data_IF_001889170209
#
_entry.id   IF_001889170209
#
_cell.length_a   1.000
_cell.length_b   1.000
_cell.length_c   1.000
_cell.angle_alpha   90.00
_cell.angle_beta   90.00
_cell.angle_gamma   90.00
#
_symmetry.space_group_name_H-M   'P 1'
#
loop_
_entity.id
_entity.type
_entity.pdbx_description
1 polymer ?
#
# COMPACT_ATOMS: atom_id res chain seq x y z
N UNK A 1 -26.05 7.73 26.46
CA UNK A 1 -25.56 7.41 24.99
C UNK A 1 -24.00 7.89 24.48
N UNK A 2 -22.76 7.55 24.78
CA UNK A 2 -21.73 8.62 24.63
C UNK A 2 -21.26 7.67 23.99
N UNK A 3 -21.31 8.97 22.19
CA UNK A 3 -21.05 8.21 21.20
C UNK A 3 -19.72 9.07 21.03
N UNK A 4 -18.35 8.72 21.29
CA UNK A 4 -17.07 8.98 20.98
C UNK A 4 -16.40 9.28 19.50
N UNK A 5 -16.25 10.54 19.27
CA UNK A 5 -15.43 10.44 17.53
C UNK A 5 -14.53 9.77 18.42
N UNK A 6 -13.84 9.31 17.29
CA UNK A 6 -12.65 9.21 17.37
C UNK A 6 -11.91 9.79 15.90
N UNK A 7 -11.01 10.99 17.46
CA UNK A 7 -10.14 12.08 16.19
C UNK A 7 -9.38 11.16 15.24
N UNK A 8 -9.48 11.65 14.40
CA UNK A 8 -9.04 11.08 13.09
C UNK A 8 -7.33 12.01 13.07
N UNK A 9 -6.47 11.44 12.85
CA UNK A 9 -5.18 11.84 13.29
C UNK A 9 -5.02 13.19 12.09
N UNK A 10 -3.89 14.15 12.72
CA UNK A 10 -4.13 15.32 12.10
C UNK A 10 -3.17 14.73 10.40
N UNK A 11 -3.11 13.42 10.25
CA UNK A 11 -1.85 12.96 9.41
C UNK A 11 -2.88 12.16 7.78
N UNK A 12 -3.93 12.31 8.67
CA UNK A 12 -5.40 11.78 8.15
C UNK A 12 -6.25 12.70 7.00
N UNK A 13 -5.70 13.89 7.57
CA UNK A 13 -6.53 15.39 7.42
C UNK A 13 -5.86 15.30 5.62
N UNK A 14 -4.58 15.61 5.96
CA UNK A 14 -3.00 15.83 5.00
C UNK A 14 -3.20 14.27 3.59
N UNK A 15 -3.80 13.46 3.69
CA UNK A 15 -3.76 12.57 2.71
C UNK A 15 -5.33 12.23 2.27
N UNK A 16 -6.09 13.48 2.76
CA UNK A 16 -7.84 13.38 1.80
C UNK A 16 -7.55 14.61 0.86
N UNK A 17 -7.04 14.64 -0.77
CA UNK A 17 -6.99 16.04 -0.99
C UNK A 17 -8.29 16.56 -1.40
N UNK A 18 -8.20 17.42 -1.23
CA UNK A 18 -9.28 18.85 -1.38
C UNK A 18 -9.77 18.73 -2.32
N UNK A 19 -10.51 19.50 -2.87
CA UNK A 19 -10.79 20.34 -4.02
C UNK A 19 -9.96 21.09 -4.51
N UNK A 20 -8.96 21.97 -3.90
CA UNK A 20 -7.88 22.79 -3.70
C UNK A 20 -6.46 22.04 -3.90
N UNK A 21 -6.50 21.25 -3.59
CA UNK A 21 -4.95 20.63 -3.22
C UNK A 21 -5.14 19.23 -3.59
N UNK A 22 -3.96 19.00 -5.15
CA UNK A 22 -3.46 17.44 -5.63
C UNK A 22 -3.54 16.84 -4.64
N UNK A 23 -3.82 15.15 -4.68
CA UNK A 23 -3.37 14.39 -3.51
C UNK A 23 -1.26 13.88 -3.56
N UNK A 24 -1.26 14.04 -2.84
CA UNK A 24 0.51 13.36 -2.41
C UNK A 24 0.56 12.02 -2.81
N UNK A 25 1.30 11.75 -3.99
CA UNK A 25 1.96 10.08 -3.91
C UNK A 25 2.78 9.82 -2.97
N UNK A 26 2.77 8.53 -3.01
CA UNK A 26 3.41 7.54 -1.93
C UNK A 26 3.67 6.19 -2.05
N UNK A 27 4.71 5.60 -1.59
CA UNK A 27 5.03 4.14 -2.09
C UNK A 27 4.04 3.29 -2.35
N UNK A 28 2.89 3.52 -1.32
CA UNK A 28 1.59 2.15 -1.56
C UNK A 28 0.54 2.65 -2.02
N UNK A 29 0.38 4.01 -2.74
CA UNK A 29 -0.81 5.24 -2.61
C UNK A 29 -0.90 5.18 -4.05
N UNK A 30 -0.08 4.67 -5.33
CA UNK A 30 -0.06 4.99 -6.54
C UNK A 30 -1.54 4.58 -7.17
N UNK A 31 -2.33 3.69 -6.96
CA UNK A 31 -3.25 3.48 -7.77
C UNK A 31 -4.60 4.31 -7.34
N UNK A 32 -4.91 4.12 -6.07
CA UNK A 32 -5.40 5.32 -5.47
C UNK A 32 -5.09 7.10 -5.81
N UNK A 33 -4.18 7.27 -5.98
CA UNK A 33 -3.48 8.56 -5.81
C UNK A 33 -3.36 8.87 -7.47
N UNK A 34 -3.26 8.01 -8.60
CA UNK A 34 -3.58 8.16 -10.16
C UNK A 34 -4.81 8.86 -10.15
N UNK A 35 -6.09 7.73 -9.58
CA UNK A 35 -7.36 7.90 -9.95
C UNK A 35 -7.51 9.37 -9.45
N UNK A 36 -6.68 9.72 -8.09
CA UNK A 36 -7.48 11.05 -7.47
C UNK A 36 -7.09 12.09 -8.20
N UNK A 37 -5.49 11.87 -9.13
CA UNK A 37 -4.81 12.92 -9.62
C UNK A 37 -5.62 13.67 -11.02
N UNK A 38 -5.85 12.38 -11.59
CA UNK A 38 -6.77 12.39 -13.07
C UNK A 38 -8.48 13.24 -12.45
N UNK A 39 -8.79 12.76 -11.61
CA UNK A 39 -10.31 13.43 -11.52
C UNK A 39 -10.02 15.29 -10.82
N UNK A 40 -8.79 15.34 -9.89
CA UNK A 40 -8.67 16.66 -9.98
C UNK A 40 -8.07 17.01 -10.52
N UNK A 41 -7.33 16.71 -12.10
CA UNK A 41 -7.06 17.26 -13.44
C UNK A 41 -8.44 17.98 -13.78
N UNK A 42 -9.11 17.26 -14.24
CA UNK A 42 -10.74 16.78 -14.63
C UNK A 42 -11.62 17.98 -14.11
N UNK A 43 -10.93 18.52 -12.93
CA UNK A 43 -12.32 19.22 -12.22
C UNK A 43 -11.88 21.13 -11.97
N UNK A 44 -10.07 21.04 -12.87
CA UNK A 44 -9.44 22.44 -13.09
C UNK A 44 -10.38 22.98 -14.40
N UNK A 45 -10.31 24.08 -14.39
CA UNK A 45 -10.70 25.09 -15.63
C UNK A 45 -10.35 24.69 -17.05
N UNK A 46 -9.88 23.68 -17.24
CA UNK A 46 -8.35 23.53 -18.62
C UNK A 46 -8.75 21.78 -18.31
N UNK A 47 -9.44 21.42 -17.83
CA UNK A 47 -9.25 19.64 -16.76
C UNK A 47 -9.32 18.90 -18.42
N UNK A 48 -10.40 18.88 -19.02
CA UNK A 48 -10.55 17.97 -20.34
C UNK A 48 -8.66 17.96 -21.32
N UNK A 49 -8.49 19.44 -21.31
CA UNK A 49 -7.26 19.31 -21.93
C UNK A 49 -6.12 18.47 -21.02
N UNK A 50 -5.95 18.99 -19.82
CA UNK A 50 -4.62 18.32 -18.38
C UNK A 50 -4.95 16.83 -19.00
N UNK A 51 -6.27 16.34 -18.59
CA UNK A 51 -6.28 14.71 -18.54
C UNK A 51 -5.84 14.19 -19.62
N UNK A 52 -6.33 14.72 -21.53
CA UNK A 52 -5.99 14.54 -22.59
C UNK A 52 -4.46 14.53 -22.87
N UNK A 53 -3.91 15.59 -22.41
CA UNK A 53 -2.35 15.57 -22.34
C UNK A 53 -1.37 14.43 -21.38
N UNK A 54 -1.83 14.02 -20.12
CA UNK A 54 -1.50 13.62 -19.38
C UNK A 54 -1.69 11.96 -20.40
N UNK A 55 -3.01 11.31 -20.96
CA UNK A 55 -3.30 9.99 -21.63
C UNK A 55 -2.54 10.06 -22.75
N UNK A 56 -2.93 11.18 -23.73
CA UNK A 56 -2.33 10.85 -25.29
C UNK A 56 -0.95 11.66 -25.67
N UNK A 57 -0.41 11.93 -24.96
CA UNK A 57 0.91 13.24 -25.41
C UNK A 57 0.51 14.29 -25.69
N UNK A 58 1.65 15.15 -26.17
CA UNK A 58 1.18 16.41 -26.72
C UNK A 58 0.22 16.31 -27.60
N UNK A 59 -0.56 17.22 -27.16
CA UNK A 59 -1.59 17.73 -28.46
C UNK A 59 -0.99 17.52 -30.02
N UNK A 60 -1.30 17.56 -30.73
CA UNK A 60 -0.68 17.72 -32.08
C UNK A 60 -1.47 18.85 -32.42
N UNK A 61 -0.42 20.09 -32.00
CA UNK A 61 -1.25 21.39 -32.45
C UNK A 61 -1.93 21.58 -33.76
N UNK A 62 -3.28 22.22 -32.86
CA UNK A 62 -3.42 23.61 -33.55
C UNK A 62 -2.53 24.70 -33.09
N UNK A 63 -2.25 25.61 -34.35
CA UNK A 63 -1.14 26.72 -34.27
C UNK A 63 -2.43 27.14 -32.74
N UNK A 64 -1.09 28.08 -32.32
CA UNK A 64 -2.03 28.76 -30.89
C UNK A 64 -2.22 27.81 -29.87
N UNK A 65 -0.88 27.34 -29.40
CA UNK A 65 -0.53 26.46 -27.89
C UNK A 65 -0.19 28.20 -27.31
N UNK A 66 -0.99 28.42 -26.84
CA UNK A 66 -0.71 29.90 -25.88
C UNK A 66 0.16 29.43 -24.70
N UNK A 67 1.62 29.63 -24.57
CA UNK A 67 2.97 29.16 -23.37
C UNK A 67 1.73 28.90 -21.84
N UNK A 68 0.67 29.22 -21.91
CA UNK A 68 0.04 29.00 -20.51
C UNK A 68 -0.52 27.84 -20.51
N UNK A 69 -1.20 27.02 -21.18
CA UNK A 69 -1.68 25.93 -21.57
C UNK A 69 -1.13 24.64 -20.57
N UNK A 70 0.55 24.33 -21.51
CA UNK A 70 1.21 22.83 -21.25
C UNK A 70 1.98 23.34 -19.55
N UNK A 71 2.30 24.51 -19.49
CA UNK A 71 2.92 24.68 -17.92
C UNK A 71 1.69 24.70 -16.71
N UNK A 72 0.07 24.79 -17.15
CA UNK A 72 -0.45 24.32 -15.82
C UNK A 72 -0.62 22.88 -16.43
N UNK A 73 -0.46 21.73 -17.06
CA UNK A 73 -0.52 20.52 -16.94
C UNK A 73 0.33 19.95 -16.25
N UNK A 74 1.53 20.54 -16.43
CA UNK A 74 3.08 20.00 -15.84
C UNK A 74 2.71 20.07 -14.83
N UNK A 75 2.38 21.62 -14.06
CA UNK A 75 2.38 22.21 -12.56
C UNK A 75 1.74 21.25 -11.95
N UNK A 76 0.20 20.47 -12.64
CA UNK A 76 -0.87 19.94 -11.82
C UNK A 76 -0.16 18.41 -11.29
N UNK A 77 0.93 17.96 -12.46
CA UNK A 77 1.25 17.01 -12.15
C UNK A 77 2.45 16.87 -10.63
N UNK A 78 3.45 17.86 -10.92
CA UNK A 78 4.76 18.32 -9.93
C UNK A 78 4.00 18.72 -8.86
N UNK A 79 2.96 19.50 -8.09
CA UNK A 79 2.12 19.04 -6.80
C UNK A 79 2.05 18.60 -6.23
N UNK A 80 2.00 16.95 -6.99
CA UNK A 80 1.45 15.69 -6.28
C UNK A 80 2.82 15.13 -5.76
N UNK A 81 3.86 15.28 -6.39
CA UNK A 81 4.98 14.57 -6.23
C UNK A 81 5.73 14.83 -4.94
N UNK A 82 6.54 13.69 -4.27
CA UNK A 82 7.28 14.12 -3.69
C UNK A 82 9.00 14.09 -3.91
N UNK A 83 9.51 14.85 -3.60
CA UNK A 83 10.76 15.68 -3.91
C UNK A 83 12.26 14.49 -4.93
N UNK A 84 12.30 13.22 -4.12
CA UNK A 84 12.90 12.47 -4.95
C UNK A 84 12.21 11.59 -6.44
N UNK A 85 11.04 11.56 -6.33
CA UNK A 85 10.19 11.37 -7.49
C UNK A 85 10.16 12.81 -8.45
N UNK A 86 10.29 13.73 -8.25
CA UNK A 86 10.64 15.12 -8.66
C UNK A 86 12.32 15.38 -9.40
N UNK A 87 13.20 15.35 -8.59
CA UNK A 87 14.37 14.96 -9.04
C UNK A 87 14.72 14.07 -10.12
N UNK A 88 13.46 12.97 -10.01
CA UNK A 88 13.60 11.86 -11.28
C UNK A 88 13.55 12.69 -12.71
N UNK A 89 11.98 12.94 -12.72
CA UNK A 89 11.58 13.81 -13.90
C UNK A 89 11.75 15.34 -13.95
N UNK A 90 12.97 16.21 -13.29
CA UNK A 90 13.04 17.46 -13.64
C UNK A 90 13.66 17.78 -15.24
N UNK A 91 14.41 16.53 -15.79
CA UNK A 91 14.35 16.41 -17.52
C UNK A 91 12.98 15.91 -18.02
N UNK A 92 12.01 16.07 -17.57
CA UNK A 92 10.76 15.74 -18.61
C UNK A 92 10.34 16.94 -19.16
N UNK A 93 10.04 17.16 -20.34
CA UNK A 93 9.18 18.37 -20.95
C UNK A 93 8.05 18.68 -20.70
N UNK A 94 7.00 17.26 -21.42
CA UNK A 94 5.52 16.53 -21.24
C UNK A 94 5.30 16.49 -20.26
N UNK A 95 3.72 16.47 -19.76
CA UNK A 95 3.00 16.42 -18.62
C UNK A 95 3.43 14.42 -19.02
N UNK A 96 2.78 14.18 -20.24
CA UNK A 96 2.79 12.43 -20.72
C UNK A 96 3.82 12.10 -20.11
N UNK A 97 5.50 12.41 -20.49
CA UNK A 97 6.45 12.25 -20.00
C UNK A 97 6.85 12.30 -18.58
N UNK A 98 6.33 12.95 -17.68
CA UNK A 98 6.35 12.78 -16.09
C UNK A 98 5.58 12.03 -15.77
N UNK A 99 4.01 11.70 -16.20
CA UNK A 99 3.36 10.75 -15.99
C UNK A 99 3.81 9.35 -15.81
N UNK A 100 3.97 8.81 -17.62
CA UNK A 100 4.79 7.69 -18.00
C UNK A 100 5.82 7.31 -16.48
N UNK A 101 6.89 8.40 -16.30
CA UNK A 101 8.41 7.79 -15.58
C UNK A 101 7.29 7.43 -14.47
N UNK A 102 6.69 8.61 -13.51
CA UNK A 102 6.43 8.16 -12.05
C UNK A 102 5.71 6.71 -12.43
N UNK A 103 4.74 6.74 -13.37
CA UNK A 103 4.37 4.89 -13.79
C UNK A 103 5.05 4.08 -13.82
N UNK A 104 6.64 4.26 -14.40
CA UNK A 104 7.35 3.32 -14.31
C UNK A 104 8.35 2.93 -12.95
N UNK A 105 8.18 4.06 -12.35
CA UNK A 105 8.99 3.81 -11.16
C UNK A 105 8.73 3.42 -10.30
N UNK A 106 6.83 3.75 -10.22
CA UNK A 106 6.44 2.92 -9.47
C UNK A 106 5.97 1.47 -9.35
N UNK A 107 5.74 1.19 -10.87
CA UNK A 107 6.20 -0.10 -10.76
C UNK A 107 7.32 -0.81 -10.46
N UNK A 108 8.41 -0.07 -10.41
CA UNK A 108 9.57 -0.56 -9.33
C UNK A 108 9.69 -0.63 -7.85
N UNK A 109 8.96 0.28 -7.27
CA UNK A 109 8.54 0.13 -5.90
C UNK A 109 7.31 -0.59 -5.78
N UNK A 110 6.49 -0.98 -6.17
CA UNK A 110 5.65 -2.02 -6.48
C UNK A 110 5.99 -3.67 -6.51
N UNK A 111 7.37 -4.07 -7.21
CA UNK A 111 7.88 -5.34 -7.30
C UNK A 111 8.26 -5.82 -6.07
N UNK A 112 9.61 -4.34 -4.83
CA UNK A 112 9.71 -4.56 -4.19
C UNK A 112 8.89 -4.67 -2.65
N UNK A 113 7.78 -4.11 -3.22
CA UNK A 113 6.68 -4.08 -1.79
C UNK A 113 6.06 -5.72 -2.24
N UNK A 114 5.87 -5.86 -3.34
CA UNK A 114 5.32 -7.83 -3.58
C UNK A 114 5.73 -8.52 -3.28
N UNK A 115 7.75 -8.50 -3.43
CA UNK A 115 8.69 -9.48 -2.87
C UNK A 115 8.67 -9.51 -1.67
N UNK A 116 8.52 -8.27 -0.69
CA UNK A 116 8.87 -8.51 0.75
C UNK A 116 7.08 -9.12 1.26
N UNK A 117 6.27 -9.09 0.55
CA UNK A 117 4.88 -9.70 0.79
C UNK A 117 5.00 -10.89 0.45
N UNK A 118 5.87 -11.53 -0.66
CA UNK A 118 5.79 -12.94 -0.72
C UNK A 118 7.21 -13.80 0.16
N UNK A 119 7.69 -12.90 0.76
CA UNK A 119 8.69 -13.40 1.10
C UNK A 119 8.14 -14.02 2.71
N UNK A 120 7.34 -12.73 3.28
CA UNK A 120 6.44 -12.58 4.54
C UNK A 120 5.59 -14.03 4.58
N UNK A 121 5.03 -14.06 2.87
CA UNK A 121 3.82 -14.81 3.03
C UNK A 121 4.64 -16.78 3.02
N UNK A 122 5.93 -16.94 1.99
CA UNK A 122 6.43 -18.05 2.19
C UNK A 122 7.07 -18.45 3.57
N UNK A 123 7.63 -17.49 4.50
CA UNK A 123 8.22 -17.70 6.10
C UNK A 123 6.38 -18.22 6.68
N UNK A 124 5.61 -17.72 6.35
CA UNK A 124 4.48 -17.95 6.75
C UNK A 124 4.06 -19.38 6.64
N UNK A 125 4.20 -20.25 5.30
CA UNK A 125 3.40 -21.11 4.94
C UNK A 125 4.49 -22.05 5.18
N UNK A 126 5.98 -21.92 5.27
CA UNK A 126 6.78 -22.84 5.97
C UNK A 126 6.80 -22.47 7.24
N UNK A 127 6.66 -21.96 7.98
CA UNK A 127 6.15 -21.78 9.76
C UNK A 127 6.22 -23.13 10.47
N UNK A 128 7.38 -23.44 10.97
CA UNK A 128 7.46 -25.09 11.51
C UNK A 128 8.23 -24.34 12.78
N UNK A 129 7.82 -25.43 13.85
CA UNK A 129 8.71 -25.50 15.17
C UNK A 129 10.11 -26.52 14.40
N UNK A 130 11.00 -25.87 15.06
CA UNK A 130 12.58 -26.65 15.26
C UNK A 130 12.87 -27.69 16.19
N UNK A 131 13.85 -28.23 16.23
CA UNK A 131 14.09 -29.55 16.75
C UNK A 131 14.42 -28.78 17.98
N UNK A 132 14.60 -29.66 19.17
CA UNK A 132 14.91 -29.01 20.28
C UNK A 132 14.71 -28.09 20.96
N UNK A 133 13.77 -26.57 20.17
CA UNK A 133 12.73 -25.43 20.10
C UNK A 133 12.17 -25.42 21.78
N UNK A 134 12.13 -24.88 22.86
CA UNK A 134 11.51 -24.78 23.76
C UNK A 134 9.78 -24.04 23.39
N UNK A 135 8.93 -24.10 23.65
CA UNK A 135 7.84 -23.94 23.33
C UNK A 135 7.66 -22.57 23.24
N UNK A 136 8.44 -21.75 24.57
CA UNK A 136 8.00 -20.22 25.05
C UNK A 136 9.04 -19.86 23.39
N UNK A 137 10.48 -20.30 22.97
CA UNK A 137 11.05 -19.92 22.11
C UNK A 137 10.00 -19.86 20.42
N UNK A 138 9.26 -20.79 20.39
CA UNK A 138 8.21 -21.04 19.17
C UNK A 138 7.11 -19.95 18.95
N UNK A 139 6.41 -19.57 20.48
CA UNK A 139 5.34 -18.59 20.62
C UNK A 139 6.14 -17.66 20.64
N UNK A 140 7.62 -17.23 20.83
CA UNK A 140 7.81 -15.48 20.83
C UNK A 140 8.34 -15.62 19.03
N UNK A 141 8.71 -16.61 18.30
CA UNK A 141 8.85 -16.40 16.69
C UNK A 141 7.74 -16.52 15.70
N UNK A 142 6.29 -17.00 16.44
CA UNK A 142 5.13 -16.68 15.87
C UNK A 142 4.33 -15.36 15.91
N UNK A 143 4.85 -14.65 17.28
CA UNK A 143 4.08 -13.66 17.86
C UNK A 143 5.11 -12.58 16.76
N UNK A 144 6.92 -13.17 16.40
CA UNK A 144 6.70 -11.68 16.10
C UNK A 144 6.43 -12.20 14.51
N UNK A 145 6.64 -12.98 13.51
CA UNK A 145 6.34 -13.24 12.26
C UNK A 145 4.53 -12.42 11.83
N UNK A 146 3.66 -13.12 13.16
CA UNK A 146 2.29 -12.22 12.94
C UNK A 146 2.36 -10.88 12.90
N UNK A 147 3.47 -10.40 14.26
CA UNK A 147 3.28 -8.93 14.18
C UNK A 147 4.01 -8.05 13.29
N UNK A 148 4.75 -8.60 12.54
CA UNK A 148 5.24 -8.15 11.19
C UNK A 148 3.89 -8.70 9.72
N UNK A 149 3.20 -9.67 9.95
CA UNK A 149 2.13 -9.82 9.04
C UNK A 149 1.00 -8.60 9.20
N UNK A 150 0.81 -8.22 10.33
CA UNK A 150 -0.32 -7.19 10.26
C UNK A 150 0.57 -5.98 10.12
N UNK A 151 1.47 -5.69 10.27
CA UNK A 151 2.57 -4.31 9.98
C UNK A 151 2.10 -3.94 8.48
N UNK A 152 2.48 -4.91 7.56
CA UNK A 152 2.24 -5.29 6.45
C UNK A 152 0.48 -5.17 6.07
N UNK A 153 -0.23 -5.08 6.25
CA UNK A 153 -1.54 -5.19 6.62
C UNK A 153 -1.97 -6.40 5.42
N UNK A 154 -1.27 -7.72 5.78
CA UNK A 154 -1.60 -9.18 5.34
C UNK A 154 -1.85 -9.56 6.20
N UNK A 155 -3.14 -9.62 7.14
CA UNK A 155 -3.52 -10.15 8.03
C UNK A 155 -4.64 -11.82 7.94
N UNK A 156 -3.97 -12.76 7.88
CA UNK A 156 -4.84 -14.45 7.61
C UNK A 156 -5.96 -14.32 9.21
N UNK A 157 -6.86 -14.56 8.98
CA UNK A 157 -8.05 -14.33 9.66
C UNK A 157 -7.47 -15.05 11.39
N UNK A 158 -7.91 -14.90 12.21
CA UNK A 158 -7.78 -15.19 13.60
C UNK A 158 -7.82 -16.87 13.84
N UNK A 159 -8.63 -17.29 13.35
CA UNK A 159 -9.13 -18.95 13.42
C UNK A 159 -7.91 -19.24 12.23
N UNK A 160 -7.19 -18.91 11.08
CA UNK A 160 -6.58 -19.36 10.53
C UNK A 160 -5.29 -19.34 10.78
N UNK A 161 -4.89 -18.30 11.96
CA UNK A 161 -3.99 -18.14 12.38
C UNK A 161 -3.51 -19.07 13.90
N UNK A 162 -4.49 -19.07 14.30
CA UNK A 162 -4.62 -20.02 15.69
C UNK A 162 -4.22 -21.57 14.99
N UNK A 163 -5.10 -21.89 13.52
CA UNK A 163 -4.97 -23.36 13.30
C UNK A 163 -3.69 -23.43 12.94
N UNK A 164 -2.73 -22.80 12.15
CA UNK A 164 -1.47 -22.37 11.91
C UNK A 164 -0.65 -22.91 13.27
N UNK A 165 -0.91 -22.35 14.29
CA UNK A 165 0.01 -22.18 15.43
C UNK A 165 0.22 -23.60 15.89
N UNK A 166 -0.99 -24.18 15.81
CA UNK A 166 -0.97 -25.54 16.81
C UNK A 166 -1.03 -26.57 15.81
N UNK A 167 -1.06 -26.48 14.24
CA UNK A 167 -0.86 -27.50 13.32
C UNK A 167 0.85 -28.10 13.22
N UNK A 168 1.30 -27.08 13.41
CA UNK A 168 3.32 -27.03 13.48
C UNK A 168 3.79 -26.98 14.36
N UNK A 169 3.34 -27.46 15.89
CA UNK A 169 3.47 -28.06 17.02
C UNK A 169 4.15 -29.00 16.94
N UNK A 170 5.64 -29.52 17.67
CA UNK A 170 5.93 -30.95 17.88
C UNK A 170 5.12 -31.94 18.36
N UNK A 171 5.41 -33.56 17.82
CA UNK A 171 4.01 -34.03 18.30
C UNK A 171 4.19 -34.42 19.84
N UNK A 172 5.21 -34.15 20.65
CA UNK A 172 5.77 -34.41 21.73
C UNK A 172 4.55 -33.32 22.43
N UNK A 173 4.77 -31.90 22.03
CA UNK A 173 3.03 -30.90 22.22
C UNK A 173 1.97 -30.81 21.74
N UNK A 174 1.74 -31.91 20.51
CA UNK A 174 0.48 -31.89 20.03
C UNK A 174 -0.24 -32.84 21.15
N UNK A 175 0.89 -33.84 21.59
CA UNK A 175 0.04 -35.02 22.65
C UNK A 175 -1.03 -33.91 23.86
N UNK A 176 -0.18 -33.25 24.05
CA UNK A 176 -0.77 -32.83 25.54
C UNK A 176 -1.71 -31.31 24.87
N UNK A 177 -1.95 -31.42 23.47
CA UNK A 177 -2.49 -29.93 23.03
C UNK A 177 -4.35 -31.54 22.92
N UNK A 178 -4.02 -32.38 22.19
CA UNK A 178 -5.03 -33.14 22.30
C UNK A 178 -5.87 -33.88 23.29
N UNK A 179 -4.59 -34.03 24.14
CA UNK A 179 -5.11 -34.16 25.63
C UNK A 179 -6.31 -33.05 26.10
N UNK A 180 -5.90 -31.71 26.36
CA UNK A 180 -6.53 -31.01 26.67
C UNK A 180 -7.99 -30.81 25.82
N UNK A 181 -7.67 -30.74 24.52
CA UNK A 181 -8.93 -30.56 23.49
C UNK A 181 -10.13 -31.56 23.71
N UNK A 182 -9.80 -33.07 23.97
CA UNK A 182 -10.40 -34.48 24.09
C UNK A 182 -11.34 -34.26 25.75
N UNK A 183 -10.52 -33.66 26.81
CA UNK A 183 -10.79 -33.49 28.28
C UNK A 183 -11.62 -32.01 28.59
N UNK A 184 -11.62 -31.10 27.54
CA UNK A 184 -12.43 -30.12 28.34
C UNK A 184 -13.33 -29.06 26.69
N UNK A 185 -14.70 -29.31 26.77
CA UNK A 185 -15.14 -28.56 26.40
C UNK A 185 -14.82 -26.89 26.10
N UNK A 186 -13.56 -26.88 25.05
CA UNK A 186 -13.10 -25.22 25.33
C UNK A 186 -13.43 -24.77 23.47
N UNK A 187 -15.50 -25.05 23.51
CA UNK A 187 -15.62 -24.03 22.93
C UNK A 187 -16.78 -23.03 23.15
N UNK A 188 -16.40 -22.61 24.49
CA UNK A 188 -17.29 -21.16 24.75
C UNK A 188 -15.91 -20.29 25.07
N UNK A 189 -15.52 -19.52 24.17
CA UNK A 189 -15.32 -18.11 24.16
C UNK A 189 -14.49 -17.55 22.66
#
# INVERSE_FOLDING_TARGET
FHITFAMSTQQDIYAAGSESRPPMLNKENYVPWSSRLLRYAKSRPNGKLIHNSILNGPYVRRMIAELGDGERDVNTILLGLPEDIYAAVDSCETAQEIWLRVQQMMKGFDIGIQEKKAKLFNEWERFTSNEGESIESYYHRFLKLMNDLKRNKHFPEKIASNLKFLNNLQPEWSRYVTIVCDTREIFKF
#
